data_IF_203197126202
#
_entry.id   IF_203197126202
#
_cell.length_a   1.000
_cell.length_b   1.000
_cell.length_c   1.000
_cell.angle_alpha   90.00
_cell.angle_beta   90.00
_cell.angle_gamma   90.00
#
_symmetry.space_group_name_H-M   'P 1'
#
loop_
_entity.id
_entity.type
_entity.pdbx_description
1 polymer ?
#
# COMPACT_ATOMS: atom_id res chain seq x y z
N UNK A 1 -8.07 38.50 64.69
CA UNK A 1 -7.73 36.77 64.08
C UNK A 1 -8.96 36.05 63.79
N UNK A 2 -9.54 35.88 62.69
CA UNK A 2 -9.94 34.58 62.28
C UNK A 2 -9.57 34.97 60.27
N UNK A 3 -8.95 33.77 59.60
CA UNK A 3 -8.26 33.92 58.57
C UNK A 3 -9.45 33.06 57.55
N UNK A 4 -10.15 33.85 57.04
CA UNK A 4 -11.14 33.13 55.54
C UNK A 4 -10.26 32.30 55.00
N UNK A 5 -9.80 31.21 54.53
CA UNK A 5 -9.16 30.43 53.35
C UNK A 5 -10.75 30.35 52.52
N UNK A 6 -10.09 30.77 51.46
CA UNK A 6 -11.26 30.51 50.35
C UNK A 6 -10.21 29.44 49.42
N UNK A 7 -10.68 27.87 49.50
CA UNK A 7 -10.39 27.20 48.60
C UNK A 7 -11.47 26.97 46.92
N UNK A 8 -11.05 27.68 45.89
CA UNK A 8 -10.86 27.42 44.69
C UNK A 8 -10.61 25.68 44.32
N UNK A 9 -11.64 25.27 44.34
CA UNK A 9 -11.64 23.75 43.63
C UNK A 9 -11.29 24.00 42.02
N UNK A 10 -10.45 23.63 42.01
CA UNK A 10 -10.39 23.25 40.30
C UNK A 10 -10.79 22.33 39.70
N UNK A 11 -12.11 22.16 39.11
CA UNK A 11 -12.55 21.30 38.28
C UNK A 11 -11.70 21.04 36.93
N UNK A 12 -10.52 20.56 37.27
CA UNK A 12 -9.82 20.01 36.03
C UNK A 12 -10.70 19.19 35.06
N UNK A 13 -11.71 19.18 34.32
CA UNK A 13 -12.17 18.63 33.49
C UNK A 13 -11.52 18.45 32.53
N UNK A 14 -11.07 16.77 32.34
CA UNK A 14 -10.45 15.99 31.57
C UNK A 14 -11.24 16.18 30.37
N UNK A 15 -10.86 16.49 29.09
CA UNK A 15 -11.68 16.51 28.06
C UNK A 15 -10.71 15.42 27.36
N UNK A 16 -11.30 14.31 27.29
CA UNK A 16 -11.10 12.78 26.15
C UNK A 16 -11.63 13.91 25.07
N UNK A 17 -10.57 13.80 24.24
CA UNK A 17 -11.02 13.83 22.51
C UNK A 17 -10.55 12.54 22.37
N UNK A 18 -12.31 11.81 22.12
CA UNK A 18 -12.49 10.78 21.57
C UNK A 18 -12.18 10.65 20.19
N UNK A 19 -11.03 10.74 20.31
CA UNK A 19 -10.26 10.24 18.08
C UNK A 19 -12.01 8.86 17.60
N UNK A 20 -12.33 10.23 16.68
CA UNK A 20 -13.68 9.42 16.36
C UNK A 20 -13.99 8.23 15.75
N UNK A 21 -14.67 7.27 16.31
CA UNK A 21 -15.17 6.12 15.43
C UNK A 21 -15.60 6.20 13.64
N UNK A 22 -14.31 5.42 13.11
CA UNK A 22 -15.21 4.72 12.35
C UNK A 22 -16.16 4.50 11.76
N UNK A 23 -17.09 5.25 10.52
CA UNK A 23 -18.30 5.06 10.15
C UNK A 23 -18.55 3.52 9.33
N UNK A 24 -19.03 2.37 9.92
CA UNK A 24 -18.96 1.12 9.55
C UNK A 24 -19.89 1.14 8.91
N UNK A 25 -20.38 1.60 7.79
CA UNK A 25 -20.95 1.59 6.87
C UNK A 25 -21.05 -0.49 6.77
N UNK A 26 -21.85 -0.90 7.33
CA UNK A 26 -22.15 -2.51 7.25
C UNK A 26 -23.25 -2.89 6.04
N UNK A 27 -22.14 -2.83 4.51
CA UNK A 27 -22.57 -3.62 3.44
C UNK A 27 -21.65 -5.41 3.14
N UNK A 28 -21.80 -5.70 4.27
CA UNK A 28 -21.76 -7.26 4.01
C UNK A 28 -20.37 -7.57 4.32
N UNK A 29 -19.53 -6.88 2.84
CA UNK A 29 -17.94 -7.28 2.69
C UNK A 29 -17.42 -6.49 2.60
N UNK A 30 -16.90 -5.12 2.09
CA UNK A 30 -16.47 -4.09 1.88
C UNK A 30 -16.43 -3.55 3.28
N UNK A 31 -15.11 -2.71 3.54
CA UNK A 31 -14.40 -1.61 5.18
C UNK A 31 -14.39 -0.54 4.41
N UNK A 32 -14.38 0.91 4.85
CA UNK A 32 -14.55 2.06 4.37
C UNK A 32 -13.82 2.79 5.37
N UNK A 33 -13.00 3.85 5.22
CA UNK A 33 -12.50 5.07 6.15
C UNK A 33 -12.17 5.67 5.62
N UNK A 34 -13.31 6.83 5.74
CA UNK A 34 -13.29 8.75 5.22
C UNK A 34 -12.36 9.29 6.16
N UNK A 35 -11.04 9.32 5.49
CA UNK A 35 -9.90 9.65 6.53
C UNK A 35 -10.04 11.15 6.48
N UNK A 36 -11.29 12.00 6.00
CA UNK A 36 -11.04 13.11 6.70
C UNK A 36 -11.29 13.49 7.58
N UNK A 37 -10.67 14.05 8.94
CA UNK A 37 -11.52 14.39 9.90
C UNK A 37 -12.65 15.35 10.04
N UNK A 38 -13.66 14.93 11.07
CA UNK A 38 -14.83 15.63 11.63
C UNK A 38 -14.28 17.59 11.56
N UNK A 39 -15.15 17.89 10.87
CA UNK A 39 -15.00 19.84 11.30
C UNK A 39 -14.04 20.33 10.14
N UNK A 40 -13.35 19.50 9.69
CA UNK A 40 -12.20 19.78 8.61
C UNK A 40 -12.74 19.91 7.33
N UNK A 41 -12.72 20.88 6.32
CA UNK A 41 -12.85 20.85 4.97
C UNK A 41 -12.06 19.85 3.75
N UNK A 42 -12.48 19.69 3.28
CA UNK A 42 -11.43 18.30 2.02
C UNK A 42 -10.28 19.35 1.83
N UNK A 43 -10.67 20.32 1.52
CA UNK A 43 -9.36 21.25 1.15
C UNK A 43 -8.38 21.61 2.03
N UNK A 44 -8.57 21.62 3.44
CA UNK A 44 -7.99 22.10 4.70
C UNK A 44 -7.40 20.49 5.07
N UNK A 45 -8.00 19.38 4.94
CA UNK A 45 -7.24 18.12 5.54
C UNK A 45 -6.12 17.69 4.10
N UNK A 46 -6.34 18.10 3.08
CA UNK A 46 -5.32 17.78 1.76
C UNK A 46 -3.94 18.61 2.29
N UNK A 47 -4.35 19.83 2.35
CA UNK A 47 -3.20 20.85 2.71
C UNK A 47 -2.40 20.11 3.87
N UNK A 48 -2.79 19.78 4.73
CA UNK A 48 -2.60 19.32 6.04
C UNK A 48 -1.42 17.67 5.34
N UNK A 49 -2.08 17.19 4.52
CA UNK A 49 -0.98 15.81 4.15
C UNK A 49 -0.01 16.21 3.30
N UNK A 50 -0.13 17.27 2.39
CA UNK A 50 1.25 17.83 1.72
C UNK A 50 1.82 18.57 2.44
N UNK A 51 1.61 19.24 3.36
CA UNK A 51 2.52 19.81 4.55
C UNK A 51 3.14 18.91 5.05
N UNK A 52 2.81 17.99 5.72
CA UNK A 52 3.20 17.13 6.17
C UNK A 52 4.39 16.04 5.22
N UNK A 53 4.14 16.01 4.59
CA UNK A 53 4.91 15.27 3.57
C UNK A 53 6.14 15.92 3.23
N UNK A 54 7.46 16.15 3.95
CA UNK A 54 8.88 16.89 3.62
C UNK A 54 9.27 16.00 2.32
N UNK A 55 10.42 16.40 1.82
CA UNK A 55 11.02 15.27 1.27
C UNK A 55 11.57 14.61 2.05
N UNK A 56 12.50 15.03 3.38
CA UNK A 56 12.90 14.18 4.49
C UNK A 56 12.02 13.39 4.99
N UNK A 57 10.89 13.14 5.10
CA UNK A 57 10.02 12.47 6.03
C UNK A 57 9.33 11.17 4.94
N UNK A 58 9.42 11.57 3.36
CA UNK A 58 9.33 11.08 2.47
C UNK A 58 10.70 10.16 2.27
N UNK A 59 11.92 10.44 2.23
CA UNK A 59 13.11 9.65 2.22
C UNK A 59 13.75 8.58 3.15
N UNK A 60 12.97 9.34 4.59
CA UNK A 60 13.35 7.96 5.48
C UNK A 60 11.48 7.19 5.88
N UNK A 61 11.20 7.20 5.20
CA UNK A 61 10.21 6.60 5.25
C UNK A 61 10.29 4.72 5.23
N UNK A 62 9.72 3.77 5.75
CA UNK A 62 10.30 2.61 6.03
C UNK A 62 9.04 1.63 5.32
N UNK A 63 9.47 0.34 4.51
CA UNK A 63 8.88 -0.41 3.85
C UNK A 63 7.71 -1.42 4.99
N UNK A 64 6.46 -1.38 5.05
CA UNK A 64 5.69 -2.34 5.60
C UNK A 64 6.50 -3.87 5.67
N UNK A 65 6.89 -4.32 7.11
CA UNK A 65 7.20 -5.40 7.33
C UNK A 65 5.78 -6.66 7.08
N UNK A 66 6.28 -7.44 5.89
CA UNK A 66 5.19 -8.33 5.94
C UNK A 66 5.80 -9.26 6.53
N UNK A 67 5.28 -10.26 7.26
CA UNK A 67 5.39 -11.37 8.06
C UNK A 67 6.19 -12.25 6.85
N UNK A 68 7.51 -12.37 7.01
CA UNK A 68 8.72 -13.14 6.38
C UNK A 68 7.85 -14.27 6.74
N UNK A 69 7.75 -15.57 6.00
CA UNK A 69 7.53 -16.68 6.46
C UNK A 69 8.76 -17.68 6.58
N UNK A 70 9.27 -17.33 7.81
CA UNK A 70 10.48 -18.58 8.35
C UNK A 70 9.71 -19.50 9.05
N UNK A 71 9.91 -20.97 8.58
CA UNK A 71 9.77 -22.41 9.47
C UNK A 71 9.85 -21.99 11.15
N UNK A 72 9.01 -22.18 11.82
CA UNK A 72 8.92 -22.11 13.16
C UNK A 72 8.67 -23.39 13.48
N UNK A 73 9.15 -24.17 13.34
CA UNK A 73 8.79 -25.30 14.81
C UNK A 73 9.39 -25.43 16.24
N UNK A 74 8.80 -24.44 16.97
CA UNK A 74 8.70 -24.53 18.09
C UNK A 74 10.09 -24.40 19.12
N UNK A 75 9.85 -24.04 20.71
CA UNK A 75 8.87 -23.27 21.13
C UNK A 75 9.88 -22.11 21.75
N UNK A 76 9.31 -20.72 22.30
CA UNK A 76 10.02 -20.02 23.68
C UNK A 76 11.14 -20.35 24.23
N UNK A 77 12.24 -19.39 24.39
CA UNK A 77 13.22 -19.53 24.99
C UNK A 77 13.91 -17.92 24.90
N UNK A 78 13.98 -16.54 25.48
CA UNK A 78 14.45 -15.52 25.61
C UNK A 78 15.92 -16.03 26.02
N UNK A 79 16.74 -14.96 24.92
CA UNK A 79 18.04 -14.56 25.34
C UNK A 79 18.71 -13.46 24.64
N UNK A 80 18.67 -12.08 24.85
CA UNK A 80 19.21 -10.95 24.17
C UNK A 80 20.66 -11.33 24.47
N UNK A 81 20.96 -10.88 22.89
CA UNK A 81 22.38 -10.52 22.92
C UNK A 81 22.43 -10.19 21.05
N UNK A 82 22.83 -9.10 20.93
CA UNK A 82 23.07 -8.48 19.71
C UNK A 82 24.39 -8.43 18.81
N UNK A 83 24.07 -9.07 17.72
CA UNK A 83 25.13 -9.47 16.73
C UNK A 83 24.79 -8.50 15.45
N UNK A 84 26.01 -7.64 15.37
CA UNK A 84 26.16 -6.61 14.40
C UNK A 84 26.36 -6.91 12.76
N UNK A 85 26.73 -8.73 12.99
CA UNK A 85 27.58 -8.78 11.45
C UNK A 85 25.89 -9.83 11.43
N UNK A 86 25.21 -10.01 11.18
CA UNK A 86 23.64 -10.64 10.24
C UNK A 86 23.16 -9.85 9.19
N UNK A 87 24.21 -8.62 9.17
CA UNK A 87 23.45 -7.25 8.01
C UNK A 87 24.05 -7.63 6.57
N UNK A 88 25.52 -8.49 6.79
CA UNK A 88 26.11 -8.41 5.33
C UNK A 88 25.80 -9.72 4.68
N UNK A 89 24.88 -10.93 4.79
CA UNK A 89 24.02 -11.72 4.15
C UNK A 89 23.32 -11.52 3.06
N UNK A 90 22.21 -11.00 3.36
CA UNK A 90 21.27 -10.51 2.87
C UNK A 90 21.04 -9.67 1.14
N UNK A 91 22.93 -9.52 0.86
CA UNK A 91 23.45 -8.91 -0.51
C UNK A 91 23.81 -9.09 -1.68
N UNK A 92 22.95 -10.38 -2.09
CA UNK A 92 22.69 -11.06 -3.05
C UNK A 92 21.84 -11.16 -4.17
N UNK A 93 21.33 -10.44 -5.02
CA UNK A 93 19.87 -10.32 -6.04
C UNK A 93 20.78 -11.64 -6.74
N UNK A 94 19.65 -12.54 -6.63
CA UNK A 94 19.01 -13.86 -7.86
C UNK A 94 18.00 -12.97 -8.72
N UNK A 95 17.92 -12.22 -9.66
CA UNK A 95 17.50 -11.95 -10.87
C UNK A 95 17.93 -10.98 -11.14
N UNK A 96 18.26 -10.49 -12.65
CA UNK A 96 18.54 -8.92 -12.87
C UNK A 96 17.47 -8.13 -12.71
N UNK A 97 17.75 -7.37 -12.17
CA UNK A 97 16.73 -5.69 -12.07
C UNK A 97 17.01 -4.98 -13.18
N UNK A 98 16.00 -4.67 -14.04
CA UNK A 98 15.84 -4.40 -15.29
C UNK A 98 16.37 -2.56 -14.74
N UNK A 99 17.33 -1.98 -15.26
CA UNK A 99 17.22 -0.53 -14.83
C UNK A 99 16.36 0.42 -15.81
N UNK A 100 16.10 1.49 -14.85
CA UNK A 100 15.97 2.70 -15.34
C UNK A 100 15.35 3.15 -16.32
N UNK A 101 14.55 3.68 -16.41
CA UNK A 101 13.87 5.15 -17.16
C UNK A 101 13.16 5.16 -18.55
N UNK A 102 13.38 3.93 -19.50
CA UNK A 102 12.42 4.22 -20.57
C UNK A 102 11.42 3.08 -20.65
N UNK A 103 10.20 3.53 -20.82
CA UNK A 103 8.84 2.43 -20.62
C UNK A 103 8.54 2.12 -19.22
N UNK A 104 9.05 3.05 -17.87
CA UNK A 104 8.18 2.79 -16.95
C UNK A 104 7.10 3.12 -16.50
N UNK A 105 5.63 2.57 -16.38
CA UNK A 105 4.26 3.62 -16.60
C UNK A 105 4.02 4.77 -15.56
N UNK A 106 3.59 5.79 -15.98
CA UNK A 106 3.62 7.07 -15.55
C UNK A 106 1.73 6.70 -14.53
N UNK A 107 1.28 5.71 -14.64
CA UNK A 107 -0.49 5.58 -13.95
C UNK A 107 0.69 4.65 -12.78
N UNK A 108 1.94 3.90 -12.68
CA UNK A 108 2.54 3.45 -11.15
C UNK A 108 2.98 4.49 -10.75
N UNK A 109 2.89 4.36 -9.04
CA UNK A 109 3.47 5.32 -8.51
C UNK A 109 4.04 4.69 -6.76
N UNK A 110 4.54 5.51 -6.12
CA UNK A 110 5.18 5.72 -4.51
C UNK A 110 3.78 5.84 -3.91
N UNK A 111 3.86 4.94 -2.95
CA UNK A 111 2.94 5.59 -1.62
C UNK A 111 3.30 5.82 -0.44
N UNK A 112 2.93 6.54 0.16
CA UNK A 112 3.40 7.08 1.85
C UNK A 112 1.98 7.39 2.48
N UNK A 113 2.37 6.75 3.66
CA UNK A 113 1.61 6.63 4.87
C UNK A 113 1.95 6.78 6.75
N UNK A 114 1.25 6.71 7.28
CA UNK A 114 1.56 6.44 8.52
C UNK A 114 0.68 5.99 9.34
N UNK A 115 1.30 4.99 9.98
CA UNK A 115 0.75 4.39 11.10
C UNK A 115 1.39 3.79 12.24
N UNK A 116 0.97 4.11 13.64
CA UNK A 116 1.74 4.03 14.77
C UNK A 116 2.92 4.67 14.87
N UNK A 117 2.12 5.90 14.45
CA UNK A 117 2.99 7.32 14.18
C UNK A 117 4.46 7.00 13.58
N UNK A 118 4.93 5.89 12.94
CA UNK A 118 5.57 5.58 11.89
C UNK A 118 5.28 5.93 10.35
N UNK A 119 6.42 6.70 9.78
CA UNK A 119 6.36 6.60 8.38
C UNK A 119 6.44 5.70 7.27
N UNK A 120 6.17 4.95 6.82
CA UNK A 120 5.97 3.74 5.67
C UNK A 120 5.93 4.57 4.17
N UNK A 121 6.45 3.15 3.25
CA UNK A 121 6.31 3.08 1.87
C UNK A 121 5.64 2.27 0.95
N UNK A 122 4.86 2.72 0.40
CA UNK A 122 4.45 1.02 -0.96
C UNK A 122 4.67 1.46 -2.20
N UNK A 123 3.95 0.87 -2.62
CA UNK A 123 3.17 1.17 -4.39
C UNK A 123 1.96 0.83 -4.75
N UNK A 124 1.22 1.32 -5.58
CA UNK A 124 0.14 1.20 -6.13
C UNK A 124 -0.02 1.76 -7.61
N UNK A 125 -1.12 1.87 -8.34
CA UNK A 125 -1.00 2.09 -9.76
C UNK A 125 -2.55 3.13 -9.71
N UNK A 126 -2.40 3.74 -10.74
CA UNK A 126 -4.03 4.58 -11.11
C UNK A 126 -4.90 3.47 -12.03
N UNK A 127 -5.88 3.30 -12.12
CA UNK A 127 -7.35 2.01 -12.82
C UNK A 127 -8.07 2.94 -13.29
N UNK A 128 -8.29 2.70 -14.77
CA UNK A 128 -9.16 3.24 -15.80
C UNK A 128 -10.74 3.45 -14.66
N UNK A 129 -11.43 4.41 -14.17
CA UNK A 129 -12.52 4.57 -13.46
C UNK A 129 -13.27 5.74 -13.79
N UNK A 130 -14.48 5.69 -13.41
CA UNK A 130 -15.28 7.15 -13.72
C UNK A 130 -14.90 8.26 -13.29
N UNK A 131 -14.43 8.16 -12.13
CA UNK A 131 -14.03 8.88 -11.12
C UNK A 131 -12.84 9.33 -11.36
N UNK A 132 -11.96 8.92 -12.05
CA UNK A 132 -10.39 9.66 -12.98
C UNK A 132 -9.36 9.62 -11.68
N UNK A 133 -10.18 9.32 -10.19
CA UNK A 133 -9.38 9.67 -9.15
C UNK A 133 -9.09 8.12 -8.05
N UNK A 134 -8.89 6.80 -9.00
CA UNK A 134 -8.67 5.76 -8.33
C UNK A 134 -7.60 5.12 -8.39
N UNK A 135 -7.04 4.60 -7.59
CA UNK A 135 -5.84 3.82 -7.42
C UNK A 135 -6.24 2.51 -6.78
N UNK A 136 -5.37 1.21 -7.35
CA UNK A 136 -5.27 -0.35 -6.73
C UNK A 136 -3.91 -0.17 -6.14
N UNK A 137 -4.10 -0.34 -4.75
CA UNK A 137 -2.90 -1.16 -4.30
C UNK A 137 -3.22 -2.46 -2.84
N UNK A 138 -2.34 -2.72 -2.06
CA UNK A 138 -2.65 -3.65 -1.27
C UNK A 138 -3.01 -3.11 0.11
N UNK A 139 -4.12 -4.51 0.53
CA UNK A 139 -4.69 -4.44 1.97
C UNK A 139 -3.67 -3.54 3.03
N UNK A 140 -2.99 -4.56 3.45
CA UNK A 140 -1.59 -3.76 4.06
C UNK A 140 -1.01 -2.54 3.93
N UNK A 141 -1.16 -1.90 2.48
CA UNK A 141 -0.85 -0.86 2.90
C UNK A 141 -1.18 0.45 3.08
N UNK A 142 -2.81 0.26 3.82
CA UNK A 142 -3.94 1.08 4.26
C UNK A 142 -4.23 0.41 5.97
N UNK A 143 -4.37 -0.69 6.22
CA UNK A 143 -4.90 -1.01 6.95
C UNK A 143 -3.82 -1.94 8.03
N UNK A 144 -3.70 -1.55 9.43
CA UNK A 144 -3.04 -2.81 10.24
C UNK A 144 -3.65 -3.30 11.13
N UNK A 145 -4.07 -4.42 10.87
CA UNK A 145 -4.80 -5.33 11.00
C UNK A 145 -4.55 -6.00 12.62
N UNK A 146 -3.02 -6.01 12.82
CA UNK A 146 -2.29 -5.81 14.40
C UNK A 146 -2.90 -5.20 15.74
N UNK A 147 -2.79 -3.18 14.90
CA UNK A 147 -3.60 -2.51 15.92
C UNK A 147 -4.76 -2.09 15.86
N UNK A 148 -5.46 -2.76 14.86
CA UNK A 148 -7.38 -2.69 13.76
C UNK A 148 -7.16 -0.84 13.63
N UNK A 149 -6.33 -0.77 12.81
CA UNK A 149 -5.95 0.82 12.70
C UNK A 149 -5.76 1.33 11.19
N UNK A 150 -6.52 1.93 10.54
CA UNK A 150 -6.42 2.74 9.23
C UNK A 150 -5.22 3.39 8.82
N UNK A 151 -4.78 3.46 8.20
CA UNK A 151 -3.39 4.38 7.89
C UNK A 151 -3.92 5.59 7.92
N UNK A 152 -3.01 6.94 8.16
CA UNK A 152 -3.45 7.85 8.34
C UNK A 152 -2.36 8.96 7.19
N UNK A 153 -2.31 10.07 6.72
CA UNK A 153 -1.25 10.97 5.84
C UNK A 153 -1.44 10.43 4.83
N UNK A 154 -2.56 9.52 4.20
CA UNK A 154 -2.20 8.74 3.34
C UNK A 154 -2.15 9.98 1.57
N UNK A 155 -1.16 9.47 0.89
CA UNK A 155 -0.52 10.07 -0.43
C UNK A 155 0.15 9.19 -1.21
N UNK A 156 -0.78 8.81 -2.51
CA UNK A 156 -0.03 8.73 -3.92
C UNK A 156 0.91 9.65 -4.70
N UNK A 157 2.02 9.12 -5.12
CA UNK A 157 3.06 10.43 -5.77
C UNK A 157 3.16 8.79 -7.40
N UNK A 158 2.83 9.43 -8.57
CA UNK A 158 2.53 8.93 -9.60
C UNK A 158 4.28 9.43 -10.62
N UNK A 159 4.90 8.32 -10.83
CA UNK A 159 5.81 8.28 -11.10
C UNK A 159 7.38 8.89 -10.34
N UNK A 160 6.96 8.85 -9.31
CA UNK A 160 8.14 9.47 -7.51
C UNK A 160 9.53 9.02 -8.53
N UNK A 161 10.35 9.60 -8.25
CA UNK A 161 11.51 9.63 -8.25
C UNK A 161 12.21 10.60 -6.92
N UNK A 162 13.44 10.42 -6.87
CA UNK A 162 14.26 11.45 -6.07
C UNK A 162 14.68 12.96 -6.46
N UNK A 163 14.11 12.55 -8.06
CA UNK A 163 14.76 13.73 -9.15
C UNK A 163 13.32 14.54 -9.27
N UNK A 164 12.23 14.35 -8.80
CA UNK A 164 10.79 14.76 -8.48
C UNK A 164 9.60 14.90 -8.54
N UNK A 165 8.74 15.00 -8.46
CA UNK A 165 7.33 14.75 -8.26
C UNK A 165 6.54 15.10 -9.47
N UNK A 166 6.75 14.51 -10.78
CA UNK A 166 6.01 14.91 -12.44
C UNK A 166 4.83 15.34 -12.17
N UNK A 167 4.03 14.61 -11.98
CA UNK A 167 2.53 14.88 -11.61
C UNK A 167 1.89 15.40 -10.29
N UNK A 168 2.80 15.95 -9.33
CA UNK A 168 2.72 16.47 -7.90
C UNK A 168 2.28 15.66 -7.06
N UNK A 169 1.44 15.56 -5.94
CA UNK A 169 1.06 14.40 -4.74
C UNK A 169 -0.10 14.26 -5.10
N UNK A 170 -1.08 13.51 -4.62
CA UNK A 170 -2.08 13.24 -4.59
C UNK A 170 -2.69 12.42 -3.24
N UNK A 171 -3.23 13.02 -2.57
CA UNK A 171 -4.03 12.89 -1.06
C UNK A 171 -5.50 11.57 -0.55
N UNK A 172 -5.77 11.00 -0.91
CA UNK A 172 -6.33 9.95 -0.19
C UNK A 172 -7.51 10.93 0.14
N UNK A 173 -9.28 10.18 0.10
CA UNK A 173 -10.40 10.84 0.53
C UNK A 173 -10.68 9.77 1.35
N UNK A 174 -10.48 8.58 0.69
CA UNK A 174 -11.37 7.45 1.07
C UNK A 174 -10.12 6.24 1.04
N UNK A 175 -10.34 5.23 2.38
CA UNK A 175 -9.34 4.04 1.80
C UNK A 175 -10.37 2.99 2.02
N UNK A 176 -10.04 1.78 0.67
CA UNK A 176 -11.30 0.83 0.89
C UNK A 176 -10.73 -0.54 0.53
N UNK A 177 -10.88 -1.38 1.69
CA UNK A 177 -10.55 -2.74 1.48
C UNK A 177 -11.38 -3.42 1.85
N UNK A 178 -11.47 -4.50 1.69
CA UNK A 178 -12.42 -5.90 1.50
C UNK A 178 -12.26 -6.47 3.36
N UNK A 179 -13.79 -6.69 3.63
CA UNK A 179 -13.61 -7.66 5.19
C UNK A 179 -13.07 -8.60 5.44
N UNK A 180 -12.54 -9.27 4.15
CA UNK A 180 -11.83 -10.57 4.65
C UNK A 180 -10.13 -10.31 4.78
N UNK A 181 -10.03 -9.24 3.97
CA UNK A 181 -8.54 -8.36 4.57
C UNK A 181 -8.40 -8.44 5.88
N UNK A 182 -9.33 -7.31 6.07
CA UNK A 182 -9.55 -6.11 7.55
C UNK A 182 -9.73 -7.31 8.70
N UNK A 183 -10.87 -8.18 8.60
CA UNK A 183 -11.15 -9.14 9.95
C UNK A 183 -10.27 -10.05 9.91
N UNK A 184 -9.81 -10.86 8.70
CA UNK A 184 -9.66 -12.18 8.66
C UNK A 184 -8.29 -12.48 8.35
N UNK A 185 -7.45 -11.34 8.22
CA UNK A 185 -6.00 -11.09 7.37
C UNK A 185 -6.16 -12.48 6.65
N UNK A 186 -6.58 -12.40 5.34
CA UNK A 186 -7.04 -13.04 4.24
C UNK A 186 -5.99 -13.06 2.82
N UNK A 187 -4.98 -13.37 2.98
CA UNK A 187 -4.25 -12.77 1.84
C UNK A 187 -4.56 -13.00 -0.01
N UNK A 188 -5.66 -13.94 0.17
CA UNK A 188 -6.43 -14.20 -1.00
C UNK A 188 -7.19 -12.70 -1.69
N UNK A 189 -7.18 -12.09 -0.11
CA UNK A 189 -7.97 -10.24 -0.27
C UNK A 189 -6.85 -9.34 -0.14
N UNK A 190 -5.62 -9.39 0.03
CA UNK A 190 -4.91 -8.15 0.31
C UNK A 190 -4.62 -7.51 -0.83
N UNK A 191 -5.67 -6.81 -1.03
CA UNK A 191 -6.08 -5.83 -2.27
C UNK A 191 -7.02 -4.63 -1.58
N UNK A 192 -6.80 -3.82 -2.30
CA UNK A 192 -7.22 -2.35 -1.75
C UNK A 192 -7.86 -1.20 -2.65
N UNK A 193 -8.53 -0.50 -2.84
CA UNK A 193 -8.73 0.55 -3.81
C UNK A 193 -8.32 1.90 -2.91
N UNK A 194 -8.09 3.43 -2.89
CA UNK A 194 -7.83 4.42 -2.53
C UNK A 194 -8.75 5.42 -3.34
N UNK A 195 -9.21 6.15 -3.00
CA UNK A 195 -10.01 7.74 -3.76
C UNK A 195 -9.39 8.24 -3.40
N UNK A 196 -8.73 9.06 -4.28
CA UNK A 196 -7.64 10.28 -4.36
C UNK A 196 -8.24 11.50 -4.80
N UNK A 197 -7.92 12.58 -4.48
CA UNK A 197 -8.43 13.96 -4.55
C UNK A 197 -7.36 14.34 -5.79
N UNK A 198 -8.05 15.49 -6.35
CA UNK A 198 -7.46 16.19 -7.29
C UNK A 198 -6.19 17.41 -6.36
N UNK A 199 -4.91 16.77 -7.43
CA UNK A 199 -4.04 17.70 -6.91
C UNK A 199 -3.63 18.87 -6.65
N UNK A 200 -2.63 19.86 -5.97
CA UNK A 200 -2.38 21.43 -5.65
C UNK A 200 -2.92 22.06 -6.91
N UNK A 201 -3.36 21.96 -8.23
CA UNK A 201 -3.22 22.48 -9.04
C UNK A 201 -4.59 21.80 -9.73
N UNK A 202 -5.70 21.06 -8.94
CA UNK A 202 -7.13 20.69 -9.19
C UNK A 202 -7.08 19.93 -10.72
N UNK A 203 -5.91 18.72 -10.55
CA UNK A 203 -5.95 17.99 -11.91
C UNK A 203 -6.27 16.75 -11.55
N UNK A 204 -6.96 16.00 -11.78
CA UNK A 204 -6.98 14.68 -11.78
C UNK A 204 -5.98 13.71 -12.13
N UNK A 205 -5.85 12.82 -11.19
CA UNK A 205 -4.63 11.43 -11.50
C UNK A 205 -4.34 11.10 -12.81
N UNK A 206 -6.19 10.26 -13.04
CA UNK A 206 -6.04 9.43 -14.26
C UNK A 206 -6.03 10.68 -15.90
N UNK A 207 -6.45 11.66 -15.37
CA UNK A 207 -6.16 12.93 -16.80
C UNK A 207 -4.92 12.93 -16.47
N UNK A 208 -4.05 12.82 -15.86
CA UNK A 208 -2.49 13.23 -16.17
C UNK A 208 -1.56 12.04 -16.34
N UNK A 209 -1.76 10.76 -16.10
CA UNK A 209 -0.96 9.57 -15.67
C UNK A 209 -1.51 8.59 -16.76
N UNK A 210 -2.19 8.93 -17.52
CA UNK A 210 -3.14 7.70 -17.90
C UNK A 210 -3.74 6.48 -16.64
N UNK A 211 -3.57 5.52 -17.01
CA UNK A 211 -4.15 4.62 -16.52
C UNK A 211 -4.57 3.12 -16.24
N UNK A 212 -4.12 2.28 -15.59
CA UNK A 212 -4.64 0.44 -16.45
C UNK A 212 -5.87 0.48 -16.56
N UNK A 213 -6.13 -0.36 -17.35
CA UNK A 213 -7.69 -1.78 -17.07
C UNK A 213 -7.14 -2.67 -15.94
N UNK A 214 -8.41 -3.21 -15.31
CA UNK A 214 -8.65 -4.46 -14.79
C UNK A 214 -8.89 -5.50 -15.36
N UNK A 215 -8.05 -6.18 -15.10
CA UNK A 215 -8.62 -7.94 -15.48
C UNK A 215 -8.84 -8.82 -14.65
N UNK A 216 -9.94 -9.52 -14.55
CA UNK A 216 -10.41 -10.57 -13.49
C UNK A 216 -10.26 -11.53 -13.85
N UNK A 217 -9.79 -12.78 -13.01
CA UNK A 217 -9.97 -13.96 -13.29
C UNK A 217 -8.99 -14.48 -14.35
N UNK A 218 -7.65 -13.46 -14.64
CA UNK A 218 -6.99 -13.95 -15.74
C UNK A 218 -6.52 -14.72 -15.75
N UNK A 219 -6.02 -15.34 -17.15
CA UNK A 219 -5.15 -16.60 -16.94
C UNK A 219 -3.63 -16.28 -16.36
N UNK A 220 -2.99 -17.69 -15.95
CA UNK A 220 -1.24 -17.11 -16.07
C UNK A 220 -1.01 -17.06 -17.49
N UNK A 221 0.47 -16.17 -17.41
CA UNK A 221 1.01 -15.58 -18.85
C UNK A 221 2.48 -16.00 -18.55
N UNK A 222 3.00 -16.22 -20.14
CA UNK A 222 4.24 -16.21 -19.50
C UNK A 222 5.30 -14.94 -19.77
N UNK A 223 4.21 -13.83 -19.85
CA UNK A 223 5.30 -12.36 -19.28
C UNK A 223 4.26 -11.61 -18.33
N UNK A 224 4.52 -11.21 -17.32
CA UNK A 224 3.90 -10.26 -16.76
C UNK A 224 4.74 -9.28 -16.06
N UNK A 225 4.78 -7.95 -16.17
CA UNK A 225 5.21 -7.23 -16.08
C UNK A 225 4.68 -6.43 -14.90
N UNK A 226 5.81 -6.06 -13.23
CA UNK A 226 5.63 -6.36 -12.49
C UNK A 226 6.38 -4.76 -12.14
N UNK A 227 5.47 -4.04 -10.71
CA UNK A 227 6.34 -2.36 -11.41
C UNK A 227 6.04 -1.82 -9.44
N UNK A 228 7.20 -1.29 -8.73
CA UNK A 228 7.00 -0.86 -7.73
C UNK A 228 8.72 -0.17 -7.13
N UNK A 229 8.45 0.27 -5.29
CA UNK A 229 9.50 1.16 -5.30
C UNK A 229 10.12 -0.18 -4.09
N UNK A 230 10.66 -0.63 -4.38
CA UNK A 230 11.43 -1.89 -3.10
C UNK A 230 13.04 -1.12 -2.62
N UNK A 231 13.18 -1.32 -1.34
CA UNK A 231 14.06 -0.71 -0.90
C UNK A 231 15.47 -1.33 -1.38
N UNK A 232 15.46 -2.26 -1.77
CA UNK A 232 16.67 -2.96 -2.00
C UNK A 232 17.48 -2.51 -3.56
N UNK A 233 16.16 -1.46 -3.74
CA UNK A 233 16.74 -1.04 -5.20
C UNK A 233 16.68 0.83 -4.96
N UNK A 234 17.66 1.20 -5.00
CA UNK A 234 18.16 2.55 -4.82
C UNK A 234 17.10 3.07 -3.29
N UNK A 235 17.02 2.74 -2.37
CA UNK A 235 16.14 2.64 -1.36
C UNK A 235 14.95 3.03 -1.57
N UNK A 236 14.27 2.60 -2.43
CA UNK A 236 12.99 3.08 -2.93
C UNK A 236 13.06 4.11 -3.79
N UNK A 237 14.02 4.46 -4.07
CA UNK A 237 13.89 6.47 -4.45
C UNK A 237 13.67 6.12 -5.87
N UNK A 238 13.84 4.46 -6.70
CA UNK A 238 13.30 4.75 -8.01
C UNK A 238 12.36 3.66 -8.23
N UNK A 239 11.72 3.63 -9.65
CA UNK A 239 10.50 2.52 -9.40
C UNK A 239 11.59 1.62 -10.26
N UNK A 240 11.03 0.25 -10.03
CA UNK A 240 12.04 -0.72 -10.65
C UNK A 240 11.18 -1.97 -11.01
N UNK A 241 11.46 -2.61 -11.95
CA UNK A 241 10.44 -3.57 -12.26
C UNK A 241 10.94 -5.29 -12.66
N UNK A 242 9.90 -5.86 -13.03
CA UNK A 242 10.63 -7.57 -13.15
C UNK A 242 9.61 -8.14 -13.96
N UNK A 243 10.15 -8.59 -15.07
CA UNK A 243 9.34 -9.30 -15.97
C UNK A 243 9.98 -10.91 -15.90
N UNK A 244 8.24 -11.86 -16.14
CA UNK A 244 8.83 -13.25 -15.76
C UNK A 244 7.42 -14.23 -15.81
N UNK A 245 7.01 -14.98 -16.03
CA UNK A 245 6.05 -15.82 -16.65
C UNK A 245 5.48 -16.20 -14.97
N UNK A 246 4.21 -16.01 -14.98
CA UNK A 246 3.68 -16.46 -13.73
C UNK A 246 2.95 -17.70 -13.41
N UNK A 247 2.88 -18.17 -12.66
CA UNK A 247 2.64 -19.75 -12.21
C UNK A 247 1.26 -19.12 -10.92
N UNK A 248 0.25 -20.57 -10.62
CA UNK A 248 -0.23 -20.48 -9.25
C UNK A 248 0.90 -21.25 -8.48
N UNK A 249 -0.19 -20.29 -7.19
CA UNK A 249 0.83 -20.59 -5.88
C UNK A 249 -0.06 -21.05 -5.04
N UNK A 250 0.57 -21.78 -3.57
CA UNK A 250 -0.90 -22.21 -2.73
C UNK A 250 0.30 -22.63 -1.61
N UNK A 251 -0.01 -21.39 -0.77
CA UNK A 251 0.98 -21.64 0.30
C UNK A 251 0.03 -21.58 1.33
N UNK A 252 0.75 -22.61 2.46
CA UNK A 252 0.07 -23.53 3.54
C UNK A 252 0.88 -23.10 4.98
N UNK A 253 0.79 -22.28 5.41
CA UNK A 253 2.50 -21.75 6.25
C UNK A 253 1.81 -20.71 7.06
N UNK A 254 2.28 -20.71 8.47
CA UNK A 254 2.25 -19.61 9.13
C UNK A 254 0.87 -18.95 9.38
N UNK A 255 0.65 -17.70 9.35
CA UNK A 255 -0.42 -16.95 9.35
C UNK A 255 -1.29 -16.79 7.89
N UNK A 256 -0.59 -17.25 6.94
CA UNK A 256 -0.98 -17.31 5.56
C UNK A 256 -1.68 -18.66 4.96
N UNK A 257 -2.74 -18.81 5.39
CA UNK A 257 -3.69 -20.46 5.06
C UNK A 257 -4.52 -20.07 4.08
N UNK A 258 -4.24 -21.14 2.99
CA UNK A 258 -5.36 -21.30 2.06
C UNK A 258 -5.25 -20.30 0.93
N UNK A 259 -3.85 -19.72 0.53
CA UNK A 259 -3.49 -18.58 0.02
C UNK A 259 -3.13 -19.44 -1.51
N UNK A 260 -3.99 -18.75 -2.60
CA UNK A 260 -4.69 -19.22 -3.95
C UNK A 260 -4.34 -18.07 -5.06
N UNK A 261 -2.99 -17.29 -4.76
CA UNK A 261 -2.83 -16.69 -5.72
C UNK A 261 -1.91 -16.71 -6.94
N UNK A 262 -1.20 -16.05 -7.50
CA UNK A 262 -0.46 -15.82 -8.22
C UNK A 262 1.02 -15.62 -7.89
N UNK A 263 2.24 -16.15 -8.18
CA UNK A 263 3.75 -16.03 -8.06
C UNK A 263 4.42 -15.76 -9.25
N UNK A 264 5.66 -14.95 -9.13
CA UNK A 264 6.45 -14.30 -10.27
C UNK A 264 7.84 -14.23 -9.68
N UNK A 265 8.76 -14.56 -10.28
CA UNK A 265 10.42 -14.27 -10.33
C UNK A 265 10.57 -13.35 -10.20
N UNK A 266 10.58 -12.69 -9.24
CA UNK A 266 11.08 -11.42 -8.92
C UNK A 266 11.74 -10.94 -7.69
N UNK A 267 12.73 -10.00 -7.45
CA UNK A 267 13.66 -9.47 -6.65
C UNK A 267 13.37 -8.37 -5.68
N UNK A 268 12.27 -7.90 -5.92
CA UNK A 268 11.77 -6.90 -5.59
C UNK A 268 11.52 -7.56 -4.11
N UNK A 269 12.06 -6.17 -3.32
CA UNK A 269 11.84 -6.45 -1.38
C UNK A 269 10.29 -5.72 -0.72
N UNK A 270 10.58 -5.14 0.34
CA UNK A 270 9.70 -4.45 0.96
C UNK A 270 9.80 -2.63 0.24
N UNK A 271 8.45 -2.55 0.64
CA UNK A 271 7.90 -0.74 -0.44
C UNK A 271 7.69 -1.14 -1.87
N UNK A 272 7.61 -2.28 -2.77
CA UNK A 272 6.95 -2.95 -3.74
C UNK A 272 5.71 -3.36 -3.67
N UNK A 273 5.14 -3.67 -2.04
CA UNK A 273 3.97 -4.14 -1.71
C UNK A 273 2.69 -3.06 -2.91
N UNK A 274 1.54 -3.53 -2.87
CA UNK A 274 0.87 -3.08 -3.55
C UNK A 274 1.36 -2.43 -4.94
N UNK A 275 2.07 -2.84 -5.43
CA UNK A 275 2.87 -2.73 -6.59
C UNK A 275 2.05 -2.98 -8.01
N UNK A 276 1.64 -2.84 -9.24
CA UNK A 276 0.91 -3.25 -10.29
C UNK A 276 1.18 -4.67 -10.71
N UNK A 277 0.70 -5.71 -11.00
CA UNK A 277 1.10 -6.94 -12.24
C UNK A 277 0.02 -6.70 -13.51
N UNK A 278 1.38 -6.37 -14.02
CA UNK A 278 0.37 -5.83 -15.70
C UNK A 278 0.58 -7.10 -16.59
N UNK A 279 -0.73 -7.84 -17.39
CA UNK A 279 -0.28 -8.28 -18.41
C UNK A 279 -0.50 -7.37 -19.55
N UNK A 280 -0.45 -7.94 -21.01
CA UNK A 280 0.01 -7.00 -21.91
C UNK A 280 0.63 -5.60 -22.20
N UNK A 281 1.52 -5.68 -21.40
CA UNK A 281 2.04 -4.17 -20.96
C UNK A 281 2.82 -3.63 -22.19
N UNK A 282 2.27 -2.74 -22.53
CA UNK A 282 2.90 -1.62 -23.89
C UNK A 282 3.93 -0.54 -23.05
N UNK A 283 5.80 -0.77 -23.16
CA UNK A 283 5.97 0.61 -22.45
C UNK A 283 6.45 1.33 -23.70
N UNK A 284 6.02 1.35 -24.66
CA UNK A 284 5.45 2.30 -25.43
C UNK A 284 4.43 3.51 -25.50
N UNK A 285 3.75 2.76 -24.96
CA UNK A 285 2.64 3.49 -24.41
C UNK A 285 2.15 4.10 -23.28
N UNK A 286 3.26 3.18 -22.34
CA UNK A 286 2.43 2.58 -20.69
C UNK A 286 1.12 1.81 -20.37
N UNK A 287 0.62 1.43 -21.47
CA UNK A 287 -0.75 0.98 -21.16
C UNK A 287 -0.91 -0.67 -20.64
N UNK A 288 -1.37 -1.07 -19.80
CA UNK A 288 -1.39 -2.42 -19.57
C UNK A 288 -2.96 -3.18 -18.77
N UNK A 289 -2.71 -4.35 -18.42
CA UNK A 289 -4.02 -4.67 -17.63
C UNK A 289 -3.87 -5.24 -16.16
N UNK A 290 -4.25 -4.79 -15.40
CA UNK A 290 -3.63 -5.11 -14.09
C UNK A 290 -4.31 -6.22 -13.61
N UNK A 291 -3.74 -7.75 -13.24
CA UNK A 291 -4.05 -8.80 -12.65
C UNK A 291 -3.87 -8.96 -11.38
N UNK A 292 -3.42 -8.32 -10.17
CA UNK A 292 -2.74 -8.22 -9.13
C UNK A 292 -1.70 -7.14 -8.60
N UNK A 293 -1.53 -7.23 -7.40
CA UNK A 293 -0.69 -6.41 -6.55
C UNK A 293 0.44 -7.30 -5.91
N UNK A 294 1.70 -6.77 -5.74
CA UNK A 294 2.53 -7.34 -5.15
C UNK A 294 1.72 -7.45 -3.18
N UNK A 295 1.95 -8.67 -2.72
CA UNK A 295 1.49 -8.59 -1.62
C UNK A 295 2.45 -8.62 -0.95
N UNK A 296 2.93 -10.09 -0.73
CA UNK A 296 4.49 -10.84 0.00
C UNK A 296 5.10 -11.16 -1.24
N UNK A 297 6.51 -11.58 -0.41
CA UNK A 297 7.60 -12.48 -0.90
C UNK A 297 7.47 -13.24 0.18
N UNK A 298 8.49 -14.91 0.21
CA UNK A 298 8.36 -15.80 0.29
C UNK A 298 9.96 -16.58 0.56
N UNK A 299 10.32 -16.04 1.97
CA UNK A 299 12.01 -16.53 2.37
C UNK A 299 12.04 -18.54 1.60
N UNK A 300 11.15 -18.96 1.55
CA UNK A 300 11.01 -20.27 1.04
C UNK A 300 11.02 -20.47 -0.53
N UNK A 301 10.66 -19.60 -1.78
CA UNK A 301 10.58 -19.17 -2.91
C UNK A 301 11.40 -17.94 -2.86
N UNK A 302 12.98 -18.10 -2.55
CA UNK A 302 14.01 -17.28 -2.44
C UNK A 302 13.54 -16.74 -4.28
N UNK A 303 13.73 -15.15 -4.13
CA UNK A 303 13.37 -14.74 -5.43
C UNK A 303 12.22 -14.26 -6.24
N UNK A 304 11.11 -14.80 -4.98
CA UNK A 304 9.73 -14.73 -5.93
C UNK A 304 8.88 -14.01 -4.92
N UNK A 305 7.82 -13.09 -5.58
CA UNK A 305 7.16 -12.98 -5.00
C UNK A 305 5.71 -13.15 -5.19
N UNK A 306 4.65 -12.73 -4.21
CA UNK A 306 3.10 -13.62 -4.37
C UNK A 306 2.29 -12.22 -4.69
N UNK A 307 0.79 -12.00 -5.02
CA UNK A 307 -0.07 -11.93 -4.97
C UNK A 307 -1.43 -12.14 -5.42
N UNK A 308 -2.41 -11.66 -4.64
CA UNK A 308 -3.69 -11.87 -4.74
C UNK A 308 -3.77 -12.34 -6.35
N UNK A 309 -4.78 -12.94 -7.11
CA UNK A 309 -5.32 -13.21 -8.04
C UNK A 309 -6.82 -12.15 -8.31
N UNK A 310 -6.65 -10.97 -9.23
CA UNK A 310 -7.92 -10.57 -8.83
C UNK A 310 -9.04 -11.22 -9.73
N UNK A 311 -10.05 -11.02 -8.64
CA UNK A 311 -11.20 -11.90 -8.90
C UNK A 311 -12.97 -10.83 -8.59
N UNK A 312 -13.92 -11.01 -8.83
CA UNK A 312 -15.04 -10.49 -8.49
C UNK A 312 -14.91 -10.02 -7.10
N UNK A 313 -14.57 -11.40 -5.83
CA UNK A 313 -15.07 -11.24 -4.55
C UNK A 313 -13.67 -10.52 -4.33
N UNK A 314 -12.41 -9.73 -4.61
CA UNK A 314 -12.14 -8.96 -4.35
C UNK A 314 -11.79 -7.79 -5.09
N UNK A 315 -10.92 -7.21 -5.26
CA UNK A 315 -10.74 -5.96 -6.36
C UNK A 315 -12.47 -5.53 -7.44
N UNK A 316 -12.68 -6.84 -7.51
CA UNK A 316 -14.11 -6.62 -8.77
C UNK A 316 -15.28 -5.97 -7.79
N UNK A 317 -15.26 -6.38 -6.88
CA UNK A 317 -16.43 -5.80 -5.45
C UNK A 317 -16.21 -4.37 -5.64
N UNK A 318 -14.78 -4.29 -5.11
CA UNK A 318 -14.58 -2.96 -4.86
C UNK A 318 -14.78 -1.41 -5.99
N UNK A 319 -14.12 -2.55 -7.03
CA UNK A 319 -13.71 -1.74 -8.20
C UNK A 319 -15.51 -1.17 -8.61
N UNK A 320 -16.57 -1.95 -9.07
CA UNK A 320 -17.45 -1.73 -9.35
C UNK A 320 -18.83 -0.59 -8.18
N UNK A 321 -18.39 -0.87 -6.93
CA UNK A 321 -18.86 -0.15 -6.02
C UNK A 321 -18.28 1.70 -5.83
N UNK A 322 -16.85 1.81 -6.27
CA UNK A 322 -16.60 3.00 -5.91
C UNK A 322 -15.84 3.97 -7.42
N UNK A 323 -16.41 3.36 -8.70
CA UNK A 323 -15.67 3.87 -9.86
C UNK A 323 -16.42 4.92 -10.54
N UNK A 324 -17.43 4.81 -9.59
CA UNK A 324 -18.21 6.20 -9.97
C UNK A 324 -18.37 7.69 -8.73
N UNK A 325 -17.15 7.13 -7.70
CA UNK A 325 -17.65 8.54 -6.86
C UNK A 325 -16.39 8.89 -6.46
#
# INVERSE_FOLDING_TARGET
>A
MVSFLVVVALILGSISISNGAAIRSNSGDVSIEVVVPRGLTRKAYFRSIIDFWTPERMASARPVESPTIVNHQTPFGDNRNGDENAIERILTPSAPLLSKGVGDPNAAGKVFFVMNDLTYICSGSVVNAENRDMIVTAGHCMYNNTANQWATKWIFVPNYSSDGRPFGSFAARELVTTEAWMAKVDYNNDVAIALLEPNEEGKHVQDLTGAFGISLNAAKEDKTNVFGYPINSDKGETMDTCAAATSATSVLLGMIFNFKGIQITCGMNGGSSGGPWLRNYDSNTGSGQQVSVTSFGSTLASGKIQGPLFVEENIGQLFTKYQNK
#
